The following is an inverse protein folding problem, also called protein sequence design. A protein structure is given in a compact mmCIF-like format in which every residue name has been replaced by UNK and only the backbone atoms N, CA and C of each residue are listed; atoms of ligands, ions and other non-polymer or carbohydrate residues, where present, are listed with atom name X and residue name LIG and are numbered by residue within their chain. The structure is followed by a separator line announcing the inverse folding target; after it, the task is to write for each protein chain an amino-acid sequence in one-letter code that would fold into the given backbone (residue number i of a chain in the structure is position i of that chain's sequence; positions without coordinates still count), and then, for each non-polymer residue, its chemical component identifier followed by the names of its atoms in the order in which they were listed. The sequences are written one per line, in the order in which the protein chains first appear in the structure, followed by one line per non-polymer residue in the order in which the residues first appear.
data_IF_000737214014
#
_entry.id   IF_000737214014
#
_cell.length_a   1.000
_cell.length_b   1.000
_cell.length_c   1.000
_cell.angle_alpha   90.00
_cell.angle_beta   90.00
_cell.angle_gamma   90.00
#
_symmetry.space_group_name_H-M   'P 1'
#
loop_
_entity.id
_entity.type
_entity.pdbx_description
1 polymer ?
#
# COMPACT_ATOMS: atom_id res chain seq x y z
N UNK A 1 -13.02 -0.61 -59.68
CA UNK A 1 -12.05 -0.99 -59.19
C UNK A 1 -11.92 -0.39 -57.54
N UNK A 2 -12.28 -1.00 -56.13
CA UNK A 2 -12.56 -0.47 -55.09
C UNK A 2 -11.58 -1.25 -54.43
N UNK A 3 -10.44 -0.77 -53.84
CA UNK A 3 -9.30 -1.30 -53.64
C UNK A 3 -9.87 -2.10 -51.79
N UNK A 4 -9.30 -3.04 -51.49
CA UNK A 4 -9.43 -3.92 -50.33
C UNK A 4 -8.39 -3.25 -49.34
N UNK A 5 -9.17 -2.55 -48.58
CA UNK A 5 -8.64 -2.76 -46.72
C UNK A 5 -8.08 -3.77 -46.36
N UNK A 6 -6.73 -3.28 -45.99
CA UNK A 6 -5.75 -4.64 -45.45
C UNK A 6 -6.81 -5.23 -44.39
N UNK A 7 -6.37 -6.28 -44.99
CA UNK A 7 -6.36 -7.16 -43.59
C UNK A 7 -5.07 -7.40 -42.11
N UNK A 8 -5.80 -6.47 -41.25
CA UNK A 8 -5.44 -6.93 -40.08
C UNK A 8 -4.68 -8.07 -40.10
N UNK A 9 -3.52 -8.40 -39.90
CA UNK A 9 -2.85 -9.81 -39.33
C UNK A 9 -3.00 -9.77 -38.01
N UNK A 10 -3.51 -10.72 -38.03
CA UNK A 10 -3.83 -11.10 -36.34
C UNK A 10 -2.45 -11.44 -35.99
N UNK A 11 -1.84 -10.89 -35.00
CA UNK A 11 -0.40 -11.10 -34.93
C UNK A 11 -0.58 -12.66 -33.79
N UNK A 12 -0.11 -13.18 -33.71
CA UNK A 12 -0.10 -14.63 -33.10
C UNK A 12 0.47 -14.05 -31.37
N UNK A 13 -0.27 -14.90 -30.46
CA UNK A 13 -0.28 -14.73 -29.30
C UNK A 13 1.76 -14.60 -28.66
N UNK A 14 2.24 -15.05 -29.63
CA UNK A 14 3.84 -15.30 -29.27
C UNK A 14 4.71 -14.29 -29.47
N UNK A 15 3.89 -13.36 -30.86
CA UNK A 15 4.69 -12.20 -31.49
C UNK A 15 4.32 -10.97 -30.47
N UNK A 16 2.70 -10.92 -29.74
CA UNK A 16 2.35 -9.79 -28.73
C UNK A 16 2.88 -9.87 -27.75
N UNK A 17 3.58 -11.21 -27.00
CA UNK A 17 4.00 -11.58 -26.00
C UNK A 17 5.68 -10.75 -26.03
N UNK A 18 6.31 -11.46 -27.04
CA UNK A 18 7.30 -10.54 -27.28
C UNK A 18 7.07 -8.98 -27.88
N UNK A 19 6.70 -8.07 -28.09
CA UNK A 19 6.49 -6.81 -28.20
C UNK A 19 5.82 -6.47 -26.74
N UNK A 20 5.46 -7.11 -25.99
CA UNK A 20 5.31 -6.80 -25.00
C UNK A 20 6.93 -6.80 -23.86
N UNK A 21 6.89 -7.65 -23.65
CA UNK A 21 8.49 -7.96 -23.26
C UNK A 21 9.85 -7.28 -24.00
N UNK A 22 9.26 -6.68 -24.88
CA UNK A 22 10.60 -5.65 -25.52
C UNK A 22 10.29 -4.45 -25.03
N UNK A 23 8.83 -4.12 -24.57
CA UNK A 23 8.37 -2.93 -24.29
C UNK A 23 8.42 -2.77 -22.45
N UNK A 24 9.62 -3.67 -22.06
CA UNK A 24 9.72 -3.83 -20.67
C UNK A 24 8.47 -4.00 -19.67
N UNK A 25 7.84 -4.85 -20.34
CA UNK A 25 6.53 -5.53 -19.21
C UNK A 25 7.17 -6.66 -18.38
N UNK A 26 6.41 -6.67 -17.45
CA UNK A 26 6.94 -7.89 -16.83
C UNK A 26 5.78 -9.18 -16.89
N UNK A 27 5.82 -9.76 -17.49
CA UNK A 27 4.70 -11.26 -17.78
C UNK A 27 5.01 -12.29 -17.29
N UNK A 28 3.62 -12.57 -17.05
CA UNK A 28 3.41 -14.28 -15.85
C UNK A 28 2.50 -15.16 -16.85
N UNK A 29 2.88 -16.60 -16.99
CA UNK A 29 2.07 -17.28 -17.39
C UNK A 29 1.28 -17.60 -16.45
N UNK A 30 0.38 -17.65 -17.46
CA UNK A 30 -0.97 -17.96 -16.43
C UNK A 30 -1.62 -19.39 -17.04
N UNK A 31 -2.62 -19.89 -16.05
CA UNK A 31 -3.77 -21.74 -17.07
C UNK A 31 -4.38 -21.70 -15.75
N UNK A 32 -4.67 -22.91 -15.58
CA UNK A 32 -5.65 -23.80 -14.76
C UNK A 32 -7.01 -23.46 -15.24
N UNK A 33 -8.17 -24.05 -14.40
CA UNK A 33 -9.48 -24.64 -14.88
C UNK A 33 -10.07 -22.77 -15.52
N UNK A 34 -9.65 -21.97 -14.87
CA UNK A 34 -10.39 -20.44 -15.19
C UNK A 34 -8.94 -19.99 -16.70
N UNK A 35 -8.29 -20.19 -16.37
CA UNK A 35 -7.04 -19.52 -17.24
C UNK A 35 -6.51 -18.60 -16.29
N UNK A 36 -6.75 -18.30 -15.68
CA UNK A 36 -6.59 -17.23 -14.68
C UNK A 36 -5.33 -17.60 -13.57
N UNK A 37 -5.10 -18.72 -13.04
CA UNK A 37 -3.82 -18.84 -12.34
C UNK A 37 -2.59 -18.84 -12.70
N UNK A 38 -1.84 -18.12 -11.77
CA UNK A 38 -0.41 -18.40 -12.11
C UNK A 38 0.35 -19.53 -12.34
N UNK A 39 1.20 -19.30 -13.36
CA UNK A 39 1.53 -21.41 -13.38
C UNK A 39 2.81 -21.40 -12.61
N UNK A 40 3.76 -20.42 -11.80
CA UNK A 40 4.94 -19.99 -11.59
C UNK A 40 4.41 -19.52 -10.00
N UNK A 41 5.31 -19.50 -8.79
CA UNK A 41 5.25 -19.39 -7.78
C UNK A 41 6.12 -17.85 -7.80
N UNK A 42 6.50 -17.08 -6.57
CA UNK A 42 6.98 -16.03 -6.24
C UNK A 42 6.94 -15.24 -8.01
N UNK A 43 6.13 -14.93 -8.78
CA UNK A 43 6.32 -14.05 -9.71
C UNK A 43 5.79 -12.60 -9.38
N UNK A 44 5.58 -12.28 -7.89
CA UNK A 44 5.49 -10.84 -7.28
C UNK A 44 6.89 -10.33 -7.25
N UNK A 45 7.12 -9.48 -7.79
CA UNK A 45 8.32 -8.22 -7.62
C UNK A 45 9.55 -9.15 -8.48
N UNK A 46 9.10 -9.95 -9.05
CA UNK A 46 10.36 -10.27 -10.26
C UNK A 46 10.00 -10.11 -11.61
N UNK A 47 10.43 -10.35 -12.49
CA UNK A 47 10.65 -10.09 -14.35
C UNK A 47 10.41 -11.68 -14.44
N UNK A 48 9.87 -12.34 -15.13
CA UNK A 48 9.91 -13.52 -15.66
C UNK A 48 10.49 -13.72 -16.91
N UNK A 49 11.67 -14.44 -17.44
CA UNK A 49 12.11 -14.45 -18.71
C UNK A 49 11.21 -15.14 -19.38
N UNK A 50 11.12 -14.24 -21.12
CA UNK A 50 10.02 -14.77 -21.60
C UNK A 50 9.75 -16.18 -21.88
N UNK A 51 10.80 -16.63 -22.33
CA UNK A 51 11.05 -17.81 -23.13
C UNK A 51 10.69 -19.51 -21.82
N UNK A 52 10.52 -18.86 -20.60
CA UNK A 52 10.16 -19.09 -19.44
C UNK A 52 8.78 -19.09 -19.05
N UNK A 53 7.97 -18.39 -19.21
CA UNK A 53 6.65 -17.91 -19.57
C UNK A 53 6.04 -18.85 -20.64
N UNK A 54 6.83 -18.76 -21.99
CA UNK A 54 6.08 -19.56 -22.81
C UNK A 54 6.44 -21.01 -23.17
N UNK A 55 7.40 -21.39 -22.50
CA UNK A 55 7.65 -22.91 -21.90
C UNK A 55 7.00 -23.29 -21.03
N UNK A 56 6.29 -22.67 -19.79
CA UNK A 56 5.56 -22.72 -19.02
C UNK A 56 4.04 -23.00 -19.86
N UNK A 57 3.75 -21.76 -20.25
CA UNK A 57 2.20 -22.06 -20.87
C UNK A 57 2.15 -23.63 -21.98
N UNK A 58 3.32 -23.35 -22.78
CA UNK A 58 2.95 -24.90 -23.74
C UNK A 58 2.99 -25.94 -22.49
N UNK A 59 3.48 -26.36 -21.52
CA UNK A 59 3.34 -27.23 -20.63
C UNK A 59 2.24 -27.43 -20.24
N UNK A 60 1.22 -26.40 -19.90
CA UNK A 60 0.34 -26.21 -19.43
C UNK A 60 -0.86 -26.16 -20.40
N UNK A 61 -1.05 -26.28 -21.83
CA UNK A 61 -1.63 -25.99 -22.88
C UNK A 61 -2.27 -24.97 -22.75
N UNK A 62 -1.94 -23.79 -22.26
CA UNK A 62 -2.31 -22.44 -21.84
C UNK A 62 -2.07 -21.62 -22.85
N UNK A 63 -2.90 -20.65 -23.49
CA UNK A 63 -3.21 -19.50 -24.28
C UNK A 63 -3.38 -18.57 -23.46
N UNK A 64 -3.11 -18.07 -21.97
CA UNK A 64 -3.64 -17.17 -21.36
C UNK A 64 -2.33 -16.91 -20.78
N UNK A 65 -1.72 -15.23 -20.52
CA UNK A 65 -0.30 -14.53 -19.96
C UNK A 65 -1.30 -13.75 -18.89
N UNK A 66 -0.21 -12.91 -17.81
CA UNK A 66 -0.57 -12.00 -17.12
C UNK A 66 0.11 -11.03 -17.49
N UNK A 67 -0.02 -9.76 -17.46
CA UNK A 67 0.68 -8.73 -17.21
C UNK A 67 1.22 -7.97 -16.14
N UNK A 68 2.08 -7.92 -15.15
CA UNK A 68 2.31 -7.43 -14.07
C UNK A 68 2.14 -5.95 -14.16
N UNK A 69 1.65 -4.73 -13.31
CA UNK A 69 1.24 -3.54 -13.45
C UNK A 69 2.30 -2.63 -12.65
N UNK A 70 3.45 -3.19 -12.76
CA UNK A 70 4.66 -2.24 -12.30
C UNK A 70 4.72 -1.02 -13.20
N UNK A 71 3.73 0.21 -12.46
CA UNK A 71 3.72 1.95 -12.82
C UNK A 71 2.61 1.77 -14.02
N UNK A 72 1.79 0.75 -13.60
CA UNK A 72 0.66 0.71 -14.34
C UNK A 72 -1.01 1.06 -13.86
N UNK A 73 -1.47 1.29 -14.35
CA UNK A 73 -3.25 1.71 -13.94
C UNK A 73 -3.91 0.64 -14.39
N UNK A 74 -4.61 -0.10 -14.08
CA UNK A 74 -5.51 -0.88 -15.11
C UNK A 74 -7.15 -0.45 -14.30
N UNK A 75 -8.10 0.33 -15.10
CA UNK A 75 -9.58 0.22 -15.09
C UNK A 75 -9.74 -1.01 -15.19
N UNK A 76 -9.98 -1.88 -14.48
CA UNK A 76 -11.16 -3.12 -14.81
C UNK A 76 -12.52 -2.64 -15.17
N UNK A 77 -13.36 -3.06 -16.13
CA UNK A 77 -14.70 -2.67 -16.02
C UNK A 77 -15.04 -4.36 -16.31
N UNK A 78 -15.77 -4.39 -15.21
CA UNK A 78 -16.52 -6.08 -15.26
C UNK A 78 -17.82 -6.20 -15.88
N UNK A 79 -18.45 -4.59 -16.25
CA UNK A 79 -20.25 -4.93 -16.73
C UNK A 79 -20.46 -3.63 -17.71
N UNK A 80 -19.86 -3.99 -19.20
CA UNK A 80 -20.08 -2.94 -20.52
C UNK A 80 -21.49 -2.75 -20.78
N UNK A 81 -22.30 -2.16 -19.84
CA UNK A 81 -23.81 -1.55 -20.31
C UNK A 81 -23.60 -0.22 -20.63
N UNK A 82 -24.39 0.38 -20.89
CA UNK A 82 -24.09 1.52 -21.41
C UNK A 82 -24.11 2.95 -20.25
N UNK A 83 -25.22 2.57 -19.30
CA UNK A 83 -24.88 3.06 -18.10
C UNK A 83 -23.12 3.42 -17.45
N UNK A 84 -22.52 2.14 -17.15
CA UNK A 84 -21.08 2.13 -17.22
C UNK A 84 -20.16 2.73 -18.35
N UNK A 85 -20.72 2.90 -19.85
CA UNK A 85 -19.87 3.25 -20.52
C UNK A 85 -19.61 4.91 -19.94
N UNK A 86 -21.47 5.01 -19.65
CA UNK A 86 -21.46 6.87 -19.65
C UNK A 86 -21.04 6.97 -18.19
N UNK A 87 -21.31 6.49 -17.23
CA UNK A 87 -20.67 6.90 -15.82
C UNK A 87 -18.68 6.87 -16.63
N UNK A 88 -18.02 5.96 -16.98
CA UNK A 88 -16.63 6.09 -16.73
C UNK A 88 -16.22 7.14 -17.30
N UNK A 89 -16.90 7.21 -18.86
CA UNK A 89 -16.79 8.42 -19.66
C UNK A 89 -16.74 10.03 -19.47
N UNK A 90 -17.78 10.26 -17.97
CA UNK A 90 -18.27 11.42 -17.66
C UNK A 90 -16.91 11.98 -16.31
N UNK A 91 -16.47 9.89 -16.13
CA UNK A 91 -16.01 10.62 -14.66
C UNK A 91 -14.50 10.36 -14.85
N UNK A 92 -14.05 9.47 -15.79
CA UNK A 92 -12.66 8.95 -15.99
C UNK A 92 -12.02 9.22 -17.10
N UNK A 93 -10.78 9.76 -17.40
CA UNK A 93 -10.35 10.27 -18.45
C UNK A 93 -10.17 9.03 -19.53
N UNK A 94 -10.50 8.94 -20.78
CA UNK A 94 -10.19 8.14 -21.76
C UNK A 94 -9.14 7.03 -22.08
N UNK A 95 -9.27 6.01 -21.80
CA UNK A 95 -7.55 5.26 -21.97
C UNK A 95 -7.15 5.24 -23.89
N UNK A 96 -5.86 5.39 -24.29
CA UNK A 96 -5.90 5.08 -25.57
C UNK A 96 -5.46 3.48 -25.88
N UNK A 97 -5.25 2.70 -24.74
CA UNK A 97 -4.96 1.43 -24.78
C UNK A 97 -6.31 0.64 -23.73
N UNK A 98 -7.28 -0.14 -24.70
CA UNK A 98 -8.07 -0.61 -24.26
C UNK A 98 -8.53 -1.91 -24.97
N UNK A 99 -8.24 -3.16 -24.00
CA UNK A 99 -8.56 -4.88 -24.41
C UNK A 99 -9.57 -5.39 -23.74
N UNK A 100 -10.73 -5.54 -25.14
CA UNK A 100 -12.42 -5.90 -23.89
C UNK A 100 -11.73 -7.08 -23.69
N UNK A 101 -12.44 -7.86 -22.71
CA UNK A 101 -12.72 -8.83 -22.12
C UNK A 101 -13.81 -9.45 -22.12
N UNK A 102 -13.83 -10.89 -21.38
CA UNK A 102 -15.12 -11.88 -21.70
C UNK A 102 -16.28 -11.30 -21.17
N UNK A 103 -16.23 -10.26 -20.58
CA UNK A 103 -17.63 -9.17 -19.82
C UNK A 103 -17.00 -8.09 -19.74
N UNK A 104 -16.24 -7.46 -19.93
CA UNK A 104 -16.38 -5.78 -20.36
C UNK A 104 -14.58 -5.12 -21.10
N UNK A 105 -14.35 -4.75 -20.33
CA UNK A 105 -12.82 -4.05 -20.76
C UNK A 105 -11.76 -3.18 -19.85
N UNK A 106 -10.24 -3.60 -20.27
CA UNK A 106 -9.46 -3.23 -19.63
C UNK A 106 -9.04 -1.63 -20.25
N UNK A 107 -9.16 -0.57 -19.34
CA UNK A 107 -8.38 0.29 -19.55
C UNK A 107 -7.13 0.79 -18.97
N UNK A 108 -5.61 0.67 -19.90
CA UNK A 108 -4.52 0.68 -19.67
C UNK A 108 -4.31 2.36 -19.09
N UNK A 109 -3.46 2.76 -18.37
CA UNK A 109 -2.91 4.20 -18.13
C UNK A 109 -1.46 4.14 -17.30
N UNK A 110 -0.69 5.15 -17.19
CA UNK A 110 0.45 5.31 -16.62
C UNK A 110 -0.10 5.34 -15.19
N UNK A 111 0.67 4.90 -13.80
CA UNK A 111 0.22 4.99 -12.61
C UNK A 111 1.08 5.76 -11.66
N UNK A 112 1.41 7.32 -11.65
CA UNK A 112 1.98 8.19 -10.68
C UNK A 112 1.84 7.91 -8.92
N UNK A 113 0.80 6.87 -8.43
CA UNK A 113 1.18 6.25 -7.06
C UNK A 113 -0.56 6.73 -6.64
N UNK A 114 -1.25 7.21 -7.45
CA UNK A 114 -2.88 7.26 -7.08
C UNK A 114 -3.24 6.27 -7.71
N UNK A 115 -4.08 5.58 -6.89
CA UNK A 115 -4.84 4.14 -7.05
C UNK A 115 -6.40 4.47 -6.32
N UNK A 116 -7.57 4.61 -6.94
CA UNK A 116 -8.88 4.69 -6.35
C UNK A 116 -9.56 3.71 -5.56
N UNK A 117 -10.58 4.00 -5.13
CA UNK A 117 -11.32 2.84 -4.41
C UNK A 117 -12.53 2.29 -5.61
N UNK A 118 -12.85 0.94 -5.89
CA UNK A 118 -13.63 0.07 -6.54
C UNK A 118 -14.92 0.80 -6.57
N UNK A 119 -15.41 1.04 -7.70
CA UNK A 119 -16.88 1.68 -7.57
C UNK A 119 -17.75 0.76 -7.78
N UNK A 120 -18.83 0.32 -6.87
CA UNK A 120 -19.86 -0.67 -7.36
C UNK A 120 -21.04 -0.32 -6.90
N UNK A 121 -22.31 -0.23 -7.85
CA UNK A 121 -23.58 0.15 -7.97
C UNK A 121 -24.27 -1.15 -8.25
N UNK A 122 -25.82 -1.60 -8.42
CA UNK A 122 -26.47 -2.07 -9.45
C UNK A 122 -25.98 -2.40 -10.69
N UNK A 123 -25.83 -1.18 -11.17
CA UNK A 123 -25.70 -0.90 -12.57
C UNK A 123 -24.06 -0.91 -12.84
N UNK A 124 -23.07 -0.74 -12.22
CA UNK A 124 -21.87 -0.06 -12.59
C UNK A 124 -20.54 -1.28 -11.43
N UNK A 125 -20.49 -1.56 -12.12
CA UNK A 125 -18.93 -2.71 -11.89
C UNK A 125 -17.56 -2.37 -12.10
N UNK A 126 -16.95 -1.41 -11.50
CA UNK A 126 -15.36 -0.75 -11.79
C UNK A 126 -14.51 -1.33 -11.09
N UNK A 127 -13.19 -1.84 -10.94
CA UNK A 127 -12.04 -2.15 -10.20
C UNK A 127 -10.82 -1.65 -11.05
N UNK A 128 -9.90 -1.01 -9.82
CA UNK A 128 -8.62 -0.56 -9.89
C UNK A 128 -7.84 -0.87 -9.69
N UNK A 129 -6.70 -1.91 -10.65
CA UNK A 129 -5.99 -2.55 -10.49
C UNK A 129 -4.34 -2.40 -10.61
N UNK A 130 -3.75 -1.65 -9.80
CA UNK A 130 -1.70 -1.22 -9.81
C UNK A 130 -1.66 -2.20 -8.72
N UNK A 131 0.21 -1.87 -9.25
CA UNK A 131 1.28 -2.27 -8.61
C UNK A 131 1.82 -3.76 -8.93
N UNK A 132 3.47 -3.93 -8.20
CA UNK A 132 3.59 -5.06 -8.53
C UNK A 132 3.74 -6.54 -8.12
N UNK A 133 2.69 -6.20 -7.19
CA UNK A 133 2.04 -7.76 -6.90
C UNK A 133 0.38 -7.89 -7.13
N UNK A 134 0.27 -7.36 -8.81
CA UNK A 134 -1.23 -7.42 -9.18
C UNK A 134 -0.87 -7.73 -10.83
N UNK A 135 -1.43 -8.32 -11.14
CA UNK A 135 -1.69 -8.81 -12.39
C UNK A 135 -3.09 -8.47 -13.36
N UNK A 136 -3.27 -8.73 -14.56
CA UNK A 136 -4.62 -8.78 -15.31
C UNK A 136 -4.31 -10.04 -16.58
N UNK A 137 -4.81 -10.25 -17.37
CA UNK A 137 -5.27 -10.83 -18.43
C UNK A 137 -4.19 -10.31 -19.06
N UNK A 138 -3.45 -10.64 -20.41
CA UNK A 138 -3.22 -9.85 -21.50
C UNK A 138 -3.79 -10.01 -22.35
N UNK A 139 -3.16 -8.92 -23.70
CA UNK A 139 -3.99 -9.13 -25.48
C UNK A 139 -3.74 -10.33 -25.37
N UNK A 140 -4.59 -10.36 -26.74
CA UNK A 140 -4.30 -12.06 -27.49
C UNK A 140 -4.46 -12.93 -26.45
N UNK A 141 -5.00 -13.09 -25.53
CA UNK A 141 -5.34 -14.41 -24.61
C UNK A 141 -6.13 -14.93 -25.00
N UNK A 142 -6.53 -16.23 -25.22
CA UNK A 142 -7.61 -16.45 -25.01
C UNK A 142 -7.61 -17.91 -23.51
N UNK A 143 -8.46 -17.88 -23.09
CA UNK A 143 -9.19 -18.69 -22.19
C UNK A 143 -9.48 -19.99 -22.16
N UNK A 144 -9.42 -21.16 -21.21
CA UNK A 144 -10.34 -22.40 -21.72
C UNK A 144 -11.94 -22.53 -21.94
N UNK A 145 -12.48 -21.37 -21.36
CA UNK A 145 -14.13 -21.20 -21.83
C UNK A 145 -14.49 -20.50 -22.78
N UNK A 146 -13.38 -20.45 -23.98
CA UNK A 146 -13.09 -19.60 -25.55
C UNK A 146 -13.24 -17.97 -25.33
N UNK A 147 -13.24 -17.56 -24.20
CA UNK A 147 -13.11 -16.01 -23.66
C UNK A 147 -11.66 -15.57 -24.28
N UNK A 148 -12.08 -14.49 -25.11
CA UNK A 148 -10.35 -13.53 -25.84
C UNK A 148 -10.70 -12.16 -25.12
N UNK A 149 -8.87 -12.21 -24.91
CA UNK A 149 -8.80 -10.58 -24.21
C UNK A 149 -8.20 -10.25 -25.81
N UNK A 150 -9.35 -9.19 -26.20
CA UNK A 150 -8.94 -8.77 -27.69
C UNK A 150 -8.35 -6.93 -27.25
N UNK A 151 -7.22 -6.27 -28.41
CA UNK A 151 -7.36 -5.44 -28.44
C UNK A 151 -8.47 -4.41 -29.09
N UNK A 152 -8.92 -4.08 -28.52
CA UNK A 152 -10.11 -2.75 -29.44
C UNK A 152 -9.59 -1.22 -29.64
N UNK A 153 -8.43 -1.15 -28.67
CA UNK A 153 -7.81 0.88 -28.96
C UNK A 153 -6.76 0.56 -28.83
N UNK A 154 -5.95 1.27 -29.46
CA UNK A 154 -4.36 1.30 -29.36
C UNK A 154 -3.79 0.03 -29.42
N UNK A 155 -2.41 -0.12 -28.84
CA UNK A 155 -1.94 -1.30 -28.56
C UNK A 155 -0.66 -0.80 -27.56
N UNK A 156 -0.91 -1.80 -26.19
CA UNK A 156 0.09 -1.75 -25.30
C UNK A 156 1.43 -1.92 -25.65
N UNK A 157 2.29 -1.29 -25.00
CA UNK A 157 4.16 -1.59 -25.43
C UNK A 157 4.49 -0.46 -26.44
N UNK A 158 3.09 -0.23 -27.26
CA UNK A 158 3.67 0.68 -28.61
C UNK A 158 2.94 2.06 -28.59
N UNK A 159 1.69 2.12 -27.73
CA UNK A 159 1.13 4.13 -27.47
C UNK A 159 1.71 3.96 -26.43
N UNK A 160 1.41 5.67 -26.24
CA UNK A 160 1.88 6.35 -25.49
C UNK A 160 0.75 6.03 -24.37
N UNK A 161 0.78 5.79 -22.93
CA UNK A 161 -0.17 5.81 -21.98
C UNK A 161 -0.46 7.09 -21.53
N UNK A 162 -2.06 7.37 -21.09
CA UNK A 162 -2.14 8.89 -20.33
C UNK A 162 -1.72 8.14 -18.92
N UNK A 163 -1.49 9.65 -18.32
CA UNK A 163 -1.82 9.16 -16.99
C UNK A 163 -2.91 9.42 -16.54
N UNK A 164 -3.46 8.36 -15.50
CA UNK A 164 -4.61 8.11 -15.10
C UNK A 164 -5.36 9.42 -14.69
N UNK A 165 -6.42 10.22 -15.07
CA UNK A 165 -6.68 11.05 -13.93
C UNK A 165 -8.53 10.71 -14.09
N UNK A 166 -8.36 10.49 -12.59
CA UNK A 166 -9.98 10.70 -12.30
C UNK A 166 -10.69 12.61 -12.38
N UNK A 167 -11.12 12.11 -13.26
CA UNK A 167 -12.15 13.62 -13.49
C UNK A 167 -13.52 13.71 -12.39
N UNK A 168 -13.61 12.98 -11.52
CA UNK A 168 -13.95 13.33 -10.45
C UNK A 168 -13.76 14.26 -10.03
N UNK A 169 -14.23 15.46 -9.40
CA UNK A 169 -14.00 16.16 -8.11
C UNK A 169 -13.26 15.21 -7.26
N UNK A 170 -12.20 15.58 -6.83
CA UNK A 170 -11.02 15.38 -5.54
C UNK A 170 -12.04 15.15 -4.72
N UNK A 171 -12.89 13.75 -4.41
CA UNK A 171 -14.13 14.02 -3.78
C UNK A 171 -14.90 14.98 -4.46
N UNK A 172 -15.88 15.04 -4.33
CA UNK A 172 -16.89 16.33 -4.52
C UNK A 172 -16.22 16.97 -3.35
N UNK A 173 -15.42 18.20 -3.29
CA UNK A 173 -15.74 20.08 -3.02
C UNK A 173 -17.34 19.64 -2.75
N UNK A 174 -18.34 18.73 -1.66
CA UNK A 174 -19.37 18.53 -1.85
C UNK A 174 -20.31 19.23 -3.21
N UNK A 175 -20.54 18.18 -4.53
CA UNK A 175 -21.27 18.73 -5.80
C UNK A 175 -22.37 19.05 -4.44
N UNK A 176 -22.92 19.97 -4.12
CA UNK A 176 -24.31 20.29 -3.44
C UNK A 176 -24.84 19.36 -2.65
N UNK A 177 -24.25 18.08 -2.60
CA UNK A 177 -24.91 16.87 -1.56
C UNK A 177 -24.19 17.40 -0.57
N UNK A 178 -25.06 17.82 0.69
CA UNK A 178 -24.60 17.62 2.16
C UNK A 178 -24.54 16.31 2.42
N UNK A 179 -23.73 16.44 3.18
CA UNK A 179 -23.03 15.07 4.28
C UNK A 179 -24.31 14.24 5.08
N UNK A 180 -24.63 12.97 4.53
CA UNK A 180 -26.13 12.33 4.69
C UNK A 180 -26.08 11.97 6.26
N UNK A 181 -27.05 11.89 6.81
CA UNK A 181 -27.22 11.68 8.08
C UNK A 181 -26.37 10.22 8.62
N UNK A 182 -26.50 9.41 7.71
CA UNK A 182 -25.81 8.31 8.57
C UNK A 182 -24.49 8.49 8.69
N UNK A 183 -23.23 9.50 8.23
CA UNK A 183 -21.93 9.60 7.82
C UNK A 183 -21.71 10.94 8.47
N UNK A 184 -22.38 11.66 9.00
CA UNK A 184 -22.20 12.69 9.97
C UNK A 184 -21.19 12.72 10.71
N UNK A 185 -21.37 12.12 11.21
CA UNK A 185 -20.41 11.24 12.73
C UNK A 185 -18.99 11.53 12.41
N UNK A 186 -18.44 10.16 11.57
CA UNK A 186 -17.33 10.15 10.44
C UNK A 186 -17.11 10.85 10.00
N UNK A 187 -17.70 12.31 9.68
CA UNK A 187 -17.08 13.13 8.24
C UNK A 187 -16.36 13.91 9.35
N UNK A 188 -17.18 14.43 10.69
CA UNK A 188 -16.96 15.49 11.47
C UNK A 188 -15.92 14.93 12.58
N UNK A 189 -15.32 13.64 12.92
CA UNK A 189 -14.23 13.28 13.68
C UNK A 189 -13.09 13.18 12.70
N UNK A 190 -13.36 12.94 11.05
CA UNK A 190 -11.74 13.16 10.41
C UNK A 190 -11.79 14.20 9.96
N UNK A 191 -12.41 15.18 10.23
CA UNK A 191 -12.41 16.87 9.82
C UNK A 191 -11.78 17.50 10.90
N UNK A 192 -11.98 16.89 12.35
CA UNK A 192 -11.96 17.67 13.44
C UNK A 192 -10.26 17.37 13.44
N UNK A 193 -9.66 15.99 13.13
CA UNK A 193 -8.30 15.72 13.32
C UNK A 193 -7.56 16.45 11.84
N UNK A 194 -8.19 16.45 10.76
CA UNK A 194 -7.54 17.24 9.85
C UNK A 194 -7.14 18.59 9.98
N UNK A 195 -8.37 19.67 10.66
CA UNK A 195 -8.39 21.00 11.22
C UNK A 195 -7.46 21.38 12.41
N UNK A 196 -7.81 20.29 13.64
CA UNK A 196 -6.83 20.20 14.62
C UNK A 196 -5.56 21.15 14.72
N UNK A 197 -4.38 20.30 13.70
CA UNK A 197 -3.05 20.73 13.80
C UNK A 197 -3.17 22.10 13.26
N UNK A 198 -3.97 22.82 12.34
CA UNK A 198 -3.99 23.56 11.73
C UNK A 198 -4.52 25.16 12.19
N UNK A 199 -5.64 24.79 13.31
CA UNK A 199 -6.05 25.62 14.14
C UNK A 199 -5.42 26.59 14.70
N UNK A 200 -5.26 27.59 15.26
CA UNK A 200 -4.50 28.63 16.17
C UNK A 200 -4.41 28.25 17.63
N UNK A 201 -6.01 28.64 17.76
CA UNK A 201 -6.70 28.32 19.24
C UNK A 201 -7.83 27.22 19.07
N UNK A 202 -8.21 26.55 20.11
CA UNK A 202 -9.82 25.73 20.67
C UNK A 202 -11.13 26.48 19.73
N UNK A 203 -11.53 27.75 20.34
CA UNK A 203 -12.44 28.22 19.51
C UNK A 203 -12.35 28.49 18.03
N UNK A 204 -11.33 28.86 17.52
CA UNK A 204 -11.28 28.64 15.97
C UNK A 204 -10.92 27.00 15.39
N UNK A 205 -11.13 26.00 15.98
CA UNK A 205 -11.34 25.13 15.65
C UNK A 205 -12.66 24.49 15.90
N UNK A 206 -13.20 24.77 17.04
CA UNK A 206 -14.69 24.90 17.12
C UNK A 206 -15.84 25.87 15.83
N UNK A 207 -15.11 26.88 15.46
CA UNK A 207 -15.88 28.07 14.27
C UNK A 207 -16.01 27.00 13.02
N UNK A 208 -14.40 26.49 13.23
CA UNK A 208 -14.47 25.91 11.54
C UNK A 208 -15.30 24.45 11.62
N UNK A 209 -15.65 23.77 12.81
CA UNK A 209 -16.56 22.60 12.48
C UNK A 209 -18.01 22.61 12.68
N UNK A 210 -18.15 24.07 13.00
CA UNK A 210 -19.49 24.55 13.15
C UNK A 210 -19.94 25.10 11.83
N UNK A 211 -18.77 25.57 10.96
CA UNK A 211 -19.31 26.28 9.71
C UNK A 211 -19.03 24.78 8.59
N UNK A 212 -18.32 23.70 9.04
CA UNK A 212 -18.76 22.76 8.11
C UNK A 212 -19.59 22.00 8.55
N UNK A 213 -20.54 21.72 9.65
CA UNK A 213 -21.44 21.21 9.84
C UNK A 213 -22.78 22.40 8.60
N UNK A 214 -22.75 23.03 9.12
CA UNK A 214 -23.63 24.01 8.44
C UNK A 214 -23.96 24.44 6.59
N UNK A 215 -22.11 23.99 6.17
CA UNK A 215 -22.13 24.30 4.62
C UNK A 215 -22.69 22.93 4.48
N UNK A 216 -21.84 21.84 4.97
CA UNK A 216 -21.35 20.41 4.33
C UNK A 216 -22.58 19.43 4.89
N UNK A 217 -23.42 19.92 5.77
CA UNK A 217 -24.21 18.60 6.27
C UNK A 217 -25.89 18.54 5.93
N UNK A 218 -26.42 17.92 5.31
CA UNK A 218 -27.40 17.78 4.91
C UNK A 218 -29.01 18.26 5.98
N UNK A 219 -28.59 17.82 7.01
CA UNK A 219 -30.04 18.22 8.21
C UNK A 219 -28.61 18.73 9.31
N UNK A 220 -27.99 19.95 9.40
CA UNK A 220 -27.37 20.69 10.55
C UNK A 220 -28.12 20.58 11.66
N UNK A 221 -29.24 20.77 11.68
CA UNK A 221 -30.40 20.68 13.24
C UNK A 221 -30.03 19.26 13.83
N UNK A 222 -29.89 18.00 13.07
CA UNK A 222 -29.55 16.83 13.53
C UNK A 222 -28.68 16.71 14.64
N UNK A 223 -27.42 17.33 14.66
CA UNK A 223 -25.88 17.56 15.10
C UNK A 223 -25.69 18.45 15.79
N UNK A 224 -26.49 18.97 17.21
CA UNK A 224 -26.31 19.59 17.94
C UNK A 224 -24.52 20.65 18.19
N UNK A 225 -24.34 21.53 19.17
CA UNK A 225 -23.74 22.68 18.95
C UNK A 225 -22.55 21.58 20.34
N UNK A 226 -23.83 20.95 20.98
CA UNK A 226 -23.13 20.20 22.09
C UNK A 226 -22.07 19.48 22.03
N UNK A 227 -22.38 18.24 20.50
CA UNK A 227 -22.00 17.51 19.98
C UNK A 227 -20.55 18.11 19.21
N UNK A 228 -21.03 18.71 18.47
CA UNK A 228 -19.44 19.47 17.80
C UNK A 228 -18.57 19.55 18.96
N UNK A 229 -18.76 20.53 19.87
CA UNK A 229 -17.92 20.68 21.07
C UNK A 229 -17.23 19.68 21.61
N UNK A 230 -17.81 18.24 21.96
CA UNK A 230 -17.38 17.09 22.26
C UNK A 230 -16.58 16.57 21.13
N UNK A 231 -16.28 17.25 19.85
CA UNK A 231 -15.75 16.27 19.44
C UNK A 231 -14.58 17.43 19.20
N UNK A 232 -14.51 18.47 18.81
CA UNK A 232 -13.48 19.72 19.06
C UNK A 232 -12.81 19.38 20.50
N UNK A 233 -13.08 19.49 21.54
CA UNK A 233 -12.62 19.29 22.96
C UNK A 233 -11.38 17.87 22.97
N UNK A 234 -12.15 16.78 22.00
CA UNK A 234 -11.76 15.37 22.04
C UNK A 234 -10.27 15.43 20.68
N UNK A 235 -10.43 16.25 19.86
CA UNK A 235 -9.38 16.50 18.97
C UNK A 235 -8.42 17.14 19.46
N UNK A 236 -8.28 18.40 20.04
CA UNK A 236 -8.17 19.42 20.90
C UNK A 236 -7.26 18.80 21.89
N UNK A 237 -7.53 18.07 22.25
CA UNK A 237 -7.08 17.59 23.71
C UNK A 237 -6.07 16.43 23.26
N UNK A 238 -6.04 15.68 22.17
CA UNK A 238 -5.31 15.07 21.22
C UNK A 238 -4.12 16.02 20.57
N UNK A 239 -4.70 17.04 20.30
CA UNK A 239 -3.21 18.08 19.56
C UNK A 239 -2.35 18.10 20.71
N UNK A 240 -3.04 18.59 22.02
CA UNK A 240 -2.39 19.25 23.57
C UNK A 240 -1.16 17.74 23.49
N UNK A 241 -1.83 16.71 24.05
CA UNK A 241 -1.25 15.46 24.31
C UNK A 241 -0.17 14.56 23.07
N UNK A 242 -0.26 15.64 22.19
CA UNK A 242 0.80 14.99 20.70
C UNK A 242 0.16 14.02 20.07
N UNK A 243 -0.90 13.14 20.70
CA UNK A 243 -1.47 12.01 20.35
C UNK A 243 -2.57 12.23 19.12
N UNK A 244 -2.42 12.87 18.88
CA UNK A 244 -3.16 13.49 17.06
C UNK A 244 -2.45 12.71 16.06
N UNK A 245 -2.39 11.40 15.56
CA UNK A 245 -1.62 10.78 15.09
C UNK A 245 -2.16 10.95 13.37
N UNK A 246 -1.92 11.91 12.36
CA UNK A 246 -2.20 12.01 10.90
C UNK A 246 -0.61 11.52 10.37
N UNK A 247 -0.69 10.40 9.74
CA UNK A 247 0.47 9.72 8.91
C UNK A 247 2.00 10.25 9.48
N UNK A 248 3.18 10.91 8.51
CA UNK A 248 4.04 10.62 8.90
C UNK A 248 4.55 11.86 9.54
N UNK A 249 3.61 12.70 10.61
CA UNK A 249 3.78 13.92 11.42
C UNK A 249 4.00 13.05 12.66
N UNK A 250 3.37 11.84 12.85
CA UNK A 250 3.06 10.98 14.18
C UNK A 250 3.99 10.48 15.01
N UNK A 251 4.18 10.97 15.93
CA UNK A 251 5.33 11.07 16.83
C UNK A 251 5.25 9.18 17.20
N UNK A 252 6.41 8.89 17.49
CA UNK A 252 6.68 7.64 17.89
C UNK A 252 7.12 7.44 19.47
N UNK A 253 6.17 7.11 20.31
CA UNK A 253 6.95 6.55 21.63
C UNK A 253 8.04 5.44 21.62
N UNK A 254 8.73 5.38 22.09
CA UNK A 254 9.81 4.57 22.52
C UNK A 254 9.86 4.21 23.34
N UNK A 255 9.63 2.66 24.28
CA UNK A 255 9.72 2.15 25.34
C UNK A 255 11.30 2.67 26.12
N UNK A 256 11.32 2.89 27.15
CA UNK A 256 12.55 3.20 27.77
C UNK A 256 13.36 2.30 28.11
N UNK A 257 12.32 0.91 28.50
CA UNK A 257 13.57 -0.07 28.68
C UNK A 257 13.57 -0.39 27.75
N UNK A 258 13.09 -0.53 26.69
CA UNK A 258 13.77 -1.22 25.19
C UNK A 258 15.41 -0.58 25.36
N UNK A 259 15.35 0.60 25.04
CA UNK A 259 16.73 1.41 25.36
C UNK A 259 17.47 0.69 26.42
N UNK A 260 16.82 0.54 27.58
CA UNK A 260 18.22 0.32 28.49
C UNK A 260 18.57 -1.18 28.56
N UNK A 261 17.71 -1.42 27.94
CA UNK A 261 18.23 -3.03 27.53
C UNK A 261 19.08 -3.07 25.87
N UNK A 262 19.04 -1.89 25.51
CA UNK A 262 19.54 -2.24 24.49
C UNK A 262 21.16 -1.30 23.95
N UNK A 263 21.20 -0.33 24.81
CA UNK A 263 22.35 0.45 24.64
C UNK A 263 23.34 0.55 24.94
N UNK A 264 23.54 -0.98 26.09
CA UNK A 264 24.44 -1.41 26.91
C UNK A 264 25.23 -2.35 26.38
N UNK A 265 24.39 -2.84 24.95
CA UNK A 265 25.05 -4.43 24.48
C UNK A 265 26.21 -3.86 23.35
N UNK A 266 27.22 -4.58 22.36
CA UNK A 266 27.30 -4.62 21.80
C UNK A 266 27.02 -4.44 20.05
N UNK A 267 26.75 -3.29 19.52
CA UNK A 267 25.95 -2.98 18.30
C UNK A 267 24.25 -2.42 19.13
N UNK A 268 24.62 -2.05 19.91
CA UNK A 268 23.32 -1.32 21.11
C UNK A 268 22.60 -0.22 20.35
N UNK A 269 23.92 0.74 20.06
CA UNK A 269 22.67 1.79 18.92
C UNK A 269 22.39 1.12 17.59
N UNK A 270 22.85 0.41 17.13
CA UNK A 270 22.47 -0.41 15.29
C UNK A 270 21.40 -1.11 15.77
N UNK A 271 21.27 -2.13 17.17
CA UNK A 271 20.06 -2.21 17.39
C UNK A 271 18.42 -1.69 17.78
N UNK A 272 18.87 -0.79 18.45
CA UNK A 272 17.82 0.66 18.88
C UNK A 272 17.35 1.63 17.39
N UNK A 273 18.58 1.50 16.29
CA UNK A 273 18.18 2.49 15.54
C UNK A 273 17.28 1.05 14.40
N UNK A 274 17.38 -0.04 14.41
CA UNK A 274 16.61 -1.53 14.29
C UNK A 274 15.20 -1.05 14.88
N UNK A 275 15.06 -1.12 15.81
CA UNK A 275 14.33 -1.33 16.64
C UNK A 275 13.03 -0.73 16.15
N UNK A 276 13.82 0.90 16.25
CA UNK A 276 12.75 2.21 16.40
C UNK A 276 11.98 1.60 14.90
N UNK A 277 12.49 1.71 13.91
CA UNK A 277 12.21 1.03 12.47
C UNK A 277 11.33 0.21 12.40
N UNK A 278 11.73 -0.86 13.13
CA UNK A 278 10.13 -1.96 13.43
C UNK A 278 9.02 -1.17 14.12
N UNK A 279 9.21 -0.40 14.88
CA UNK A 279 8.57 -0.29 15.84
C UNK A 279 7.35 1.04 15.01
N UNK A 280 8.00 1.97 14.18
CA UNK A 280 7.56 3.01 13.23
C UNK A 280 6.73 1.84 12.35
N UNK A 281 6.72 0.80 11.59
CA UNK A 281 6.34 0.24 10.99
C UNK A 281 5.07 -0.63 11.22
N UNK A 282 5.41 -1.38 12.83
CA UNK A 282 4.55 -2.45 12.85
C UNK A 282 4.13 -2.51 14.31
N UNK A 283 4.72 -1.39 14.87
CA UNK A 283 4.00 -1.21 16.23
C UNK A 283 2.91 -1.15 17.04
N UNK A 284 2.10 -0.29 16.03
CA UNK A 284 0.61 0.20 15.81
C UNK A 284 -0.04 -1.41 15.40
N UNK A 285 0.35 -2.82 15.57
CA UNK A 285 -0.29 -3.92 14.89
C UNK A 285 -0.20 -4.65 16.07
N UNK A 286 -0.22 -5.01 17.27
CA UNK A 286 0.04 -5.78 17.99
C UNK A 286 -0.23 -7.23 17.60
N UNK A 287 0.48 -8.18 17.84
CA UNK A 287 0.49 -9.34 17.52
C UNK A 287 1.36 -9.78 15.54
N UNK A 288 1.28 -8.80 15.06
CA UNK A 288 1.70 -9.04 13.62
C UNK A 288 2.85 -9.19 13.27
N UNK A 289 2.93 -10.61 12.88
CA UNK A 289 4.37 -11.17 12.05
C UNK A 289 4.94 -10.34 10.74
N UNK A 290 6.01 -10.10 10.81
CA UNK A 290 7.02 -9.62 9.19
C UNK A 290 8.32 -10.39 9.64
N UNK A 291 8.58 -10.10 8.20
CA UNK A 291 10.31 -10.55 7.92
C UNK A 291 11.21 -9.22 8.24
N UNK A 292 12.16 -9.67 8.61
CA UNK A 292 13.48 -8.83 8.82
C UNK A 292 14.05 -9.32 7.56
N UNK A 293 14.19 -8.64 6.99
CA UNK A 293 15.39 -8.80 5.29
C UNK A 293 16.49 -7.59 4.77
N UNK A 294 17.36 -7.71 5.07
CA UNK A 294 18.71 -6.85 5.66
C UNK A 294 18.75 -5.95 3.96
N UNK A 295 18.41 -7.19 2.76
CA UNK A 295 18.64 -6.34 1.25
C UNK A 295 17.40 -5.25 1.29
N UNK A 296 16.23 -5.69 1.38
CA UNK A 296 15.09 -5.13 1.36
C UNK A 296 15.28 -3.28 2.10
N UNK A 297 15.81 -3.51 3.46
CA UNK A 297 15.77 -2.47 4.29
C UNK A 297 16.83 -1.57 3.33
N UNK A 298 18.53 -1.93 2.87
CA UNK A 298 19.19 -1.30 2.32
C UNK A 298 18.83 -0.72 0.86
N UNK A 299 18.04 -1.55 0.59
CA UNK A 299 17.78 -0.63 -1.09
C UNK A 299 16.38 0.02 -0.69
N UNK A 300 16.10 0.03 0.12
CA UNK A 300 14.83 0.66 0.58
C UNK A 300 15.38 2.44 0.99
N UNK A 301 17.17 2.41 1.67
CA UNK A 301 17.90 3.71 2.13
C UNK A 301 17.07 3.99 3.54
N UNK A 302 16.35 2.94 4.22
CA UNK A 302 15.79 3.00 5.36
C UNK A 302 16.78 2.80 6.85
N UNK A 303 18.01 2.60 6.37
CA UNK A 303 18.95 2.31 7.42
C UNK A 303 20.45 2.55 7.06
N UNK A 304 21.45 3.34 7.03
CA UNK A 304 22.77 3.28 7.05
C UNK A 304 23.60 2.28 7.52
N UNK A 305 22.78 1.10 7.79
CA UNK A 305 23.79 0.28 8.12
C UNK A 305 24.15 -1.02 7.12
N UNK A 306 24.99 -2.10 6.82
CA UNK A 306 25.30 -3.07 6.25
C UNK A 306 24.22 -4.21 6.48
N UNK A 307 24.47 -5.29 5.42
CA UNK A 307 23.53 -6.35 5.85
C UNK A 307 24.02 -7.16 6.93
N UNK A 308 25.51 -7.29 7.40
CA UNK A 308 25.49 -7.98 8.61
C UNK A 308 25.63 -7.28 9.78
N UNK A 309 25.44 -5.65 9.87
CA UNK A 309 24.43 -5.01 11.21
C UNK A 309 23.56 -5.69 11.51
N UNK A 310 22.67 -5.52 10.59
CA UNK A 310 21.28 -5.51 9.93
C UNK A 310 20.89 -6.74 11.25
N UNK A 311 21.84 -8.13 10.25
CA UNK A 311 21.56 -9.46 11.00
C UNK A 311 21.75 -9.44 12.66
N UNK A 312 22.97 -8.58 13.20
CA UNK A 312 23.38 -8.45 14.66
C UNK A 312 22.60 -7.84 15.71
N UNK A 313 22.12 -6.89 14.93
CA UNK A 313 21.04 -5.91 15.38
C UNK A 313 19.57 -6.57 15.87
N UNK A 314 19.08 -7.30 14.79
CA UNK A 314 18.15 -8.30 15.09
C UNK A 314 18.53 -9.06 15.74
N UNK A 315 19.64 -10.17 16.14
CA UNK A 315 20.10 -11.11 16.87
C UNK A 315 20.31 -10.83 18.34
N UNK A 316 20.68 -9.20 18.52
CA UNK A 316 20.45 -8.54 19.70
C UNK A 316 18.85 -8.49 20.34
N UNK A 317 17.67 -8.06 19.69
CA UNK A 317 16.95 -7.62 19.37
C UNK A 317 16.11 -8.89 20.21
N UNK A 318 16.18 -10.03 19.56
CA UNK A 318 16.16 -11.56 19.91
C UNK A 318 16.78 -11.94 21.40
N UNK A 319 17.76 -11.73 21.94
CA UNK A 319 18.31 -11.95 22.92
C UNK A 319 18.05 -11.20 24.12
N UNK A 320 17.81 -9.77 23.62
CA UNK A 320 17.16 -9.02 24.77
C UNK A 320 15.30 -8.83 25.00
N UNK A 321 15.03 -10.15 24.15
CA UNK A 321 13.51 -10.53 24.35
C UNK A 321 12.67 -9.44 23.51
N UNK A 322 13.28 -8.62 22.54
CA UNK A 322 12.30 -7.20 22.21
C UNK A 322 11.55 -7.87 20.92
N UNK A 323 12.29 -8.59 20.33
CA UNK A 323 12.06 -9.50 18.74
C UNK A 323 11.87 -10.91 19.05
N UNK A 324 10.83 -11.53 19.05
CA UNK A 324 10.46 -13.26 18.66
C UNK A 324 10.19 -13.98 17.35
N UNK A 325 10.92 -15.06 16.96
CA UNK A 325 11.24 -15.42 16.30
C UNK A 325 10.12 -16.41 16.54
N UNK A 326 8.59 -16.14 15.23
CA UNK A 326 7.23 -16.53 15.20
C UNK A 326 7.18 -18.19 14.31
N UNK A 327 7.67 -17.78 12.97
CA UNK A 327 8.44 -18.94 12.26
C UNK A 327 9.76 -18.81 11.63
N UNK A 328 10.47 -19.94 11.50
CA UNK A 328 11.56 -20.29 11.22
C UNK A 328 10.81 -20.35 9.32
N UNK A 329 12.27 -20.33 8.59
CA UNK A 329 11.81 -19.87 6.93
C UNK A 329 12.43 -20.99 6.55
N UNK A 330 12.04 -21.09 5.35
CA UNK A 330 12.80 -22.57 5.01
C UNK A 330 13.53 -21.81 3.77
N UNK A 331 14.46 -22.36 3.07
CA UNK A 331 15.16 -22.32 2.10
C UNK A 331 14.97 -21.24 1.18
N UNK A 332 15.19 -20.07 0.96
CA UNK A 332 14.86 -18.45 0.57
C UNK A 332 12.91 -18.79 0.97
N UNK A 333 13.02 -18.61 2.18
CA UNK A 333 11.86 -18.14 2.64
C UNK A 333 12.54 -17.32 3.88
N UNK A 334 12.07 -15.64 4.00
CA UNK A 334 12.42 -15.77 5.26
C UNK A 334 11.95 -15.75 6.88
N UNK A 335 12.72 -16.06 8.01
CA UNK A 335 11.90 -15.86 8.80
C UNK A 335 11.21 -14.69 9.61
N UNK A 336 9.93 -15.61 10.49
CA UNK A 336 8.76 -14.40 10.70
C UNK A 336 9.19 -14.18 11.78
N UNK A 337 9.22 -12.83 12.19
CA UNK A 337 9.21 -11.67 13.66
C UNK A 337 7.84 -11.48 13.89
N UNK A 338 8.10 -11.20 15.28
CA UNK A 338 7.21 -10.80 16.33
C UNK A 338 7.61 -9.62 17.38
N UNK A 339 7.23 -8.35 17.06
CA UNK A 339 7.35 -7.20 18.57
C UNK A 339 6.92 -8.07 19.43
N UNK A 340 7.99 -8.01 20.52
CA UNK A 340 7.59 -8.13 22.48
C UNK A 340 7.44 -7.28 22.90
N UNK A 341 6.54 -6.86 23.85
CA UNK A 341 6.45 -5.87 24.60
C UNK A 341 8.16 -6.41 25.64
N UNK A 342 9.07 -4.84 26.41
CA UNK A 342 10.11 -5.62 26.95
C UNK A 342 9.65 -6.37 28.38
N UNK A 343 9.59 -7.17 28.16
CA UNK A 343 9.59 -7.50 29.85
C UNK A 343 10.99 -7.51 31.19
N UNK A 344 10.53 -7.21 32.49
CA UNK A 344 11.50 -6.80 33.40
C UNK A 344 12.28 -8.29 33.03
N UNK A 345 11.53 -9.74 33.51
CA UNK A 345 11.93 -10.82 33.38
C UNK A 345 13.34 -11.70 33.07
N UNK A 346 14.48 -10.39 31.77
CA UNK A 346 15.59 -10.75 31.58
C UNK A 346 17.02 -9.80 32.79
N UNK A 347 15.99 -9.35 33.13
CA UNK A 347 17.39 -8.78 34.32
C UNK A 347 17.48 -9.41 35.69
N UNK A 348 16.87 -10.45 36.01
CA UNK A 348 16.92 -11.80 36.88
C UNK A 348 17.84 -12.98 36.83
N UNK A 349 18.10 -13.01 35.34
CA UNK A 349 18.93 -14.29 35.17
C UNK A 349 20.09 -13.72 34.32
N UNK A 350 20.74 -12.59 34.22
CA UNK A 350 22.06 -11.86 34.10
C UNK A 350 23.41 -12.38 35.55
N UNK A 351 22.36 -12.51 36.37
CA UNK A 351 23.18 -12.68 38.12
C UNK A 351 23.93 -13.66 38.21
N UNK A 352 24.76 -14.64 36.97
CA UNK A 352 25.73 -15.20 37.70
C UNK A 352 27.29 -14.87 37.12
N UNK A 353 27.07 -13.17 36.94
CA UNK A 353 29.08 -12.58 36.67
C UNK A 353 29.23 -11.32 36.63
N UNK A 354 27.67 -10.43 35.65
CA UNK A 354 27.71 -9.19 35.80
C UNK A 354 27.35 -8.00 37.00
N UNK A 355 27.77 -7.32 37.40
CA UNK A 355 27.22 -6.57 38.17
C UNK A 355 26.65 -5.58 37.21
N UNK A 356 25.26 -5.08 37.74
CA UNK A 356 24.22 -3.98 37.30
C UNK A 356 24.83 -2.75 37.84
N UNK A 357 25.50 -1.83 37.71
CA UNK A 357 26.01 -0.62 38.18
C UNK A 357 23.97 0.07 37.83
N UNK A 358 23.38 0.39 38.46
CA UNK A 358 22.75 1.75 38.64
C UNK A 358 23.43 3.03 38.05
N UNK A 359 23.62 3.33 36.66
CA UNK A 359 23.99 4.57 36.61
C UNK A 359 23.53 5.57 37.12
N UNK A 360 23.33 6.00 38.42
CA UNK A 360 23.22 7.29 39.05
C UNK A 360 24.17 8.14 38.50
N UNK A 361 23.93 8.91 37.44
CA UNK A 361 24.59 9.91 37.46
C UNK A 361 24.38 11.27 38.61
N UNK A 362 25.30 11.83 39.18
CA UNK A 362 25.40 12.67 40.19
C UNK A 362 24.84 13.80 39.36
N UNK A 363 23.88 15.04 39.78
CA UNK A 363 24.13 16.26 38.74
C UNK A 363 25.38 16.88 39.09
N UNK A 364 26.22 16.52 39.44
CA UNK A 364 27.70 17.19 39.22
C UNK A 364 28.39 16.97 37.67
N UNK A 365 28.07 15.10 37.46
CA UNK A 365 29.22 14.67 36.57
C UNK A 365 28.65 15.05 35.32
N UNK A 366 27.41 15.21 34.83
CA UNK A 366 26.66 15.34 33.82
C UNK A 366 27.04 16.89 32.97
N UNK A 367 27.61 17.40 33.78
CA UNK A 367 28.20 18.76 34.02
C UNK A 367 29.56 19.34 32.98
N UNK A 368 30.12 18.42 33.58
CA UNK A 368 31.98 17.74 33.24
C UNK A 368 32.29 16.77 31.66
N UNK A 369 31.22 16.43 31.25
CA UNK A 369 31.13 15.75 30.16
C UNK A 369 30.83 16.72 28.93
N UNK A 370 29.95 17.61 28.82
CA UNK A 370 29.38 18.51 27.87
C UNK A 370 29.84 19.73 27.44
N UNK A 371 31.01 19.84 28.49
CA UNK A 371 32.18 21.27 28.41
C UNK A 371 33.38 20.36 27.76
#
# INVERSE_FOLDING_TARGET
MAAALPLHRENSLREVMEQLYAANFALIPLGGPDGKKPLIAGWKGRRIPLEACLRRMANDNSQSYGIRLDGLLVVDIDTDNQETRDYFAGRFQQSDVVVRTGRGAHHYYRCEGFVPKAVRSDEVSIDFKAGSAQFVVGPGSTRPDGRLYLPVRGTLGSSTLPVFRDRAPTAPANDGGKVQRGQRNGALWRRAVEYAPLADDFDGLLADLVALRDIEFDDAASVPDAEIQKVADWAWKLRLEGKLWAGRNSEMGINRLATDLLLPRPDGADALALYILLVSNHGHQPGKTFAVVPDAIIAAGLLGMSRRQIYRSRDVLIEVGLLAIVRKGRVKQPNQYRLQSPRVVAALNADQGGRVYPITFSASEAHEALA
#
